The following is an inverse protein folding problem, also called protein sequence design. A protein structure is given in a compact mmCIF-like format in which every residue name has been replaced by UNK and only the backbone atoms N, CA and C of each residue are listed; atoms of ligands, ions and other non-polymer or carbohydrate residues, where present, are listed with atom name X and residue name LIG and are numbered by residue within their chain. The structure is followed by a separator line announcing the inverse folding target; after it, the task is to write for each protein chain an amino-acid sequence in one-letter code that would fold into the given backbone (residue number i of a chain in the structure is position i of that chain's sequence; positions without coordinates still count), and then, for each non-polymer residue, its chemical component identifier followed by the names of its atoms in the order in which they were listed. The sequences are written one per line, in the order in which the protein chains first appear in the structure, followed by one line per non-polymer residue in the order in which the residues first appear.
data_IF_979987029217
#
_entry.id   IF_979987029217
#
_cell.length_a   1.000
_cell.length_b   1.000
_cell.length_c   1.000
_cell.angle_alpha   90.00
_cell.angle_beta   90.00
_cell.angle_gamma   90.00
#
_symmetry.space_group_name_H-M   'P 1'
#
loop_
_entity.id
_entity.type
_entity.pdbx_description
1 polymer ?
#
# COMPACT_ATOMS: atom_id res chain seq x y z
N UNK A 1 -48.36 -13.89 58.24
CA UNK A 1 -48.76 -13.00 57.09
C UNK A 1 -49.10 -11.65 57.73
N UNK A 2 -48.20 -10.93 57.48
CA UNK A 2 -48.07 -9.52 57.22
C UNK A 2 -46.92 -9.01 56.66
N UNK A 3 -47.26 -8.20 55.57
CA UNK A 3 -46.45 -7.81 54.42
C UNK A 3 -46.33 -6.23 54.81
N UNK A 4 -45.30 -6.12 53.96
CA UNK A 4 -44.60 -4.74 54.40
C UNK A 4 -44.12 -4.27 52.77
N UNK A 5 -44.49 -3.21 51.95
CA UNK A 5 -44.49 -3.21 50.75
C UNK A 5 -43.44 -2.05 50.84
N UNK A 6 -42.27 -1.52 50.28
CA UNK A 6 -41.80 -0.06 50.27
C UNK A 6 -41.52 0.11 48.87
N UNK A 7 -41.74 1.17 48.83
CA UNK A 7 -42.30 1.68 47.18
C UNK A 7 -40.82 2.26 46.58
N UNK A 8 -40.20 2.32 45.70
CA UNK A 8 -39.04 2.87 45.08
C UNK A 8 -39.39 3.91 44.81
N UNK A 9 -39.13 4.83 44.89
CA UNK A 9 -38.99 6.17 43.53
C UNK A 9 -38.03 5.96 42.54
N UNK A 10 -38.34 5.73 41.46
CA UNK A 10 -37.08 5.97 40.26
C UNK A 10 -37.01 7.71 39.97
N UNK A 11 -35.73 7.78 39.90
CA UNK A 11 -35.36 9.13 39.59
C UNK A 11 -35.18 8.76 37.90
N UNK A 12 -35.66 9.34 37.32
CA UNK A 12 -35.62 9.61 35.65
C UNK A 12 -34.57 10.29 35.35
N UNK A 13 -33.01 9.84 34.94
CA UNK A 13 -32.02 10.77 34.54
C UNK A 13 -32.53 10.36 32.79
N UNK A 14 -32.26 11.54 32.13
CA UNK A 14 -32.07 11.54 30.93
C UNK A 14 -31.16 10.64 29.87
N UNK A 15 -31.72 9.49 29.62
CA UNK A 15 -31.27 8.88 29.00
C UNK A 15 -30.66 9.14 27.53
N UNK A 16 -29.31 9.70 27.77
CA UNK A 16 -28.38 10.27 26.50
C UNK A 16 -29.12 9.89 24.96
N UNK A 17 -29.96 10.67 24.28
CA UNK A 17 -30.57 10.85 22.90
C UNK A 17 -29.51 9.90 21.92
N UNK A 18 -29.75 8.48 21.44
CA UNK A 18 -29.33 7.59 21.00
C UNK A 18 -28.88 8.36 19.39
N UNK A 19 -29.25 9.01 18.55
CA UNK A 19 -28.40 10.34 17.64
C UNK A 19 -27.18 10.96 18.43
N UNK A 20 -27.22 11.37 19.69
CA UNK A 20 -25.91 11.88 20.10
C UNK A 20 -24.66 11.39 20.54
N UNK A 21 -25.31 9.98 20.48
CA UNK A 21 -24.24 8.67 20.96
C UNK A 21 -23.11 8.49 19.77
N UNK A 22 -24.13 8.42 18.43
CA UNK A 22 -23.76 7.98 17.24
C UNK A 22 -22.83 9.50 16.63
N UNK A 23 -23.14 10.73 17.21
CA UNK A 23 -21.84 11.89 16.67
C UNK A 23 -21.12 11.71 17.17
N UNK A 24 -20.96 11.42 18.71
CA UNK A 24 -19.91 11.10 19.76
C UNK A 24 -18.94 10.35 19.32
N UNK A 25 -19.40 9.13 18.97
CA UNK A 25 -18.74 7.84 17.77
C UNK A 25 -17.73 8.15 16.77
N UNK A 26 -18.92 9.39 16.28
CA UNK A 26 -18.06 9.64 14.85
C UNK A 26 -17.20 10.46 14.57
N UNK A 27 -16.59 10.61 15.89
CA UNK A 27 -15.91 12.05 15.64
C UNK A 27 -14.38 10.93 16.10
N UNK A 28 -14.10 10.19 16.28
CA UNK A 28 -12.96 9.22 16.42
C UNK A 28 -12.73 7.99 16.31
N UNK A 29 -12.57 7.61 14.96
CA UNK A 29 -12.87 6.40 13.49
C UNK A 29 -11.82 6.69 12.94
N UNK A 30 -10.58 6.79 13.47
CA UNK A 30 -9.19 6.31 13.37
C UNK A 30 -8.35 6.02 14.01
N UNK A 31 -6.92 5.07 14.14
CA UNK A 31 -6.34 5.53 15.50
C UNK A 31 -5.28 6.82 15.73
N UNK A 32 -5.80 6.91 16.62
CA UNK A 32 -4.76 8.58 17.16
C UNK A 32 -3.81 8.96 16.58
N UNK A 33 -2.85 8.01 16.69
CA UNK A 33 -1.58 7.92 15.91
C UNK A 33 -1.23 7.83 14.40
N UNK A 34 -2.12 7.49 13.48
CA UNK A 34 -2.09 8.00 12.12
C UNK A 34 -3.06 9.14 11.60
N UNK A 35 -3.50 9.65 12.66
CA UNK A 35 -3.92 11.14 12.20
C UNK A 35 -2.97 11.74 12.53
N UNK A 36 -2.54 11.96 13.61
CA UNK A 36 -1.42 12.64 13.83
C UNK A 36 -0.57 12.84 13.22
N UNK A 37 0.05 11.40 12.29
CA UNK A 37 0.99 11.78 11.11
C UNK A 37 0.81 12.02 9.39
N UNK A 38 -0.78 12.05 9.32
CA UNK A 38 -1.49 12.76 8.32
C UNK A 38 -1.38 14.05 9.03
N UNK A 39 -1.48 14.75 9.97
CA UNK A 39 -1.57 15.99 10.38
C UNK A 39 0.18 16.65 10.03
N UNK A 40 0.91 15.70 10.65
CA UNK A 40 2.19 16.20 10.42
C UNK A 40 2.97 16.06 8.73
N UNK A 41 2.31 15.44 7.80
CA UNK A 41 1.90 15.45 6.54
C UNK A 41 1.29 16.72 5.77
N UNK A 42 0.53 17.83 6.64
CA UNK A 42 -0.05 18.71 5.90
C UNK A 42 0.37 19.17 4.37
N UNK A 43 1.63 19.32 4.52
CA UNK A 43 2.47 20.03 3.46
C UNK A 43 2.26 18.93 2.32
N UNK A 44 1.85 18.15 2.21
CA UNK A 44 1.40 17.07 0.88
C UNK A 44 -0.13 16.82 0.62
N UNK A 45 -0.92 17.57 1.11
CA UNK A 45 -2.30 17.52 1.34
C UNK A 45 -2.39 18.43 -0.14
N UNK A 46 -3.48 17.58 -1.04
CA UNK A 46 -3.75 18.23 -2.02
C UNK A 46 -5.25 18.47 -2.05
N UNK A 47 -5.50 19.35 -2.52
CA UNK A 47 -7.28 19.37 -2.37
C UNK A 47 -7.84 18.69 -3.78
N UNK A 48 -8.81 18.07 -3.32
CA UNK A 48 -9.54 16.65 -4.06
C UNK A 48 -9.85 18.02 -5.52
N UNK A 49 -10.55 18.82 -5.57
CA UNK A 49 -10.84 19.85 -6.52
C UNK A 49 -9.72 20.61 -8.07
N UNK A 50 -8.45 20.07 -7.01
CA UNK A 50 -7.47 20.25 -8.23
C UNK A 50 -7.17 18.96 -9.26
N UNK A 51 -7.33 17.77 -8.91
CA UNK A 51 -7.43 16.98 -9.17
C UNK A 51 -8.44 16.61 -10.16
N UNK A 52 -8.40 16.73 -11.89
CA UNK A 52 -9.20 16.23 -12.86
C UNK A 52 -8.81 15.23 -13.44
N UNK A 53 -9.59 14.07 -13.48
CA UNK A 53 -9.80 12.88 -14.06
C UNK A 53 -9.39 12.98 -15.97
N UNK A 54 -8.45 12.56 -16.35
CA UNK A 54 -8.62 12.32 -17.60
C UNK A 54 -9.18 10.81 -18.29
N UNK A 55 -10.71 11.35 -18.25
CA UNK A 55 -11.20 10.35 -19.60
C UNK A 55 -11.08 9.76 -20.69
N UNK A 56 -10.05 8.49 -20.24
CA UNK A 56 -9.57 7.46 -21.35
C UNK A 56 -10.35 6.39 -21.20
N UNK A 57 -10.69 5.83 -22.72
CA UNK A 57 -11.08 4.66 -22.76
C UNK A 57 -10.11 3.55 -22.42
N UNK A 58 -8.84 3.59 -21.60
CA UNK A 58 -7.55 2.85 -21.16
C UNK A 58 -8.77 2.18 -20.18
N UNK A 59 -9.02 0.64 -19.76
CA UNK A 59 -9.32 0.31 -19.06
C UNK A 59 -8.96 0.14 -17.73
N UNK A 60 -9.70 0.88 -16.71
CA UNK A 60 -9.59 1.00 -15.12
C UNK A 60 -8.81 -0.96 -14.96
N UNK A 61 -7.88 -0.64 -14.62
CA UNK A 61 -7.12 -1.99 -13.80
C UNK A 61 -7.94 -2.49 -12.70
N UNK A 62 -9.10 -3.07 -12.87
CA UNK A 62 -9.48 -3.47 -11.39
C UNK A 62 -8.88 -5.01 -11.25
N UNK A 63 -7.92 -4.70 -10.59
CA UNK A 63 -7.40 -6.00 -9.73
C UNK A 63 -7.47 -5.40 -8.12
N UNK A 64 -8.18 -6.08 -7.10
CA UNK A 64 -8.48 -5.85 -5.91
C UNK A 64 -8.89 -4.65 -5.29
N UNK A 65 -8.72 -4.55 -3.66
CA UNK A 65 -9.19 -3.29 -3.17
C UNK A 65 -8.43 -1.77 -3.66
N UNK A 66 -7.44 -1.86 -4.80
CA UNK A 66 -6.70 -0.24 -4.94
C UNK A 66 -7.00 -0.05 -6.09
N UNK A 67 -7.34 1.32 -6.88
CA UNK A 67 -7.75 1.56 -8.27
C UNK A 67 -6.66 2.75 -8.29
N UNK A 68 -6.03 2.62 -9.41
CA UNK A 68 -5.45 3.26 -10.08
C UNK A 68 -5.85 4.35 -11.61
N UNK A 69 -6.26 5.69 -11.66
CA UNK A 69 -6.29 6.43 -12.17
C UNK A 69 -5.52 7.40 -13.02
N UNK A 70 -5.62 7.62 -14.32
CA UNK A 70 -4.71 8.64 -14.18
C UNK A 70 -6.18 10.37 -14.82
N UNK A 71 -4.59 11.48 -14.17
CA UNK A 71 -5.70 12.89 -13.95
C UNK A 71 -4.77 14.14 -14.40
N UNK A 72 -5.44 14.97 -14.33
CA UNK A 72 -4.33 16.52 -14.58
C UNK A 72 -4.18 16.77 -12.86
N UNK A 73 -2.97 17.20 -12.76
CA UNK A 73 -3.56 17.75 -10.95
C UNK A 73 -2.81 19.27 -11.55
N UNK A 74 -3.92 20.25 -11.05
CA UNK A 74 -3.85 21.71 -12.03
C UNK A 74 -3.13 22.42 -10.02
N UNK A 75 -2.24 23.31 -10.35
CA UNK A 75 -1.20 23.89 -9.53
C UNK A 75 -2.16 25.47 -8.88
N UNK A 76 -1.87 25.01 -7.59
CA UNK A 76 -2.58 25.99 -6.68
C UNK A 76 -3.01 27.88 -7.30
N UNK A 77 -1.89 28.12 -7.69
CA UNK A 77 -1.24 29.34 -8.19
C UNK A 77 -2.30 29.76 -9.61
N UNK A 78 -2.88 28.73 -10.23
CA UNK A 78 -3.60 29.04 -11.54
C UNK A 78 -5.55 28.42 -11.11
N UNK A 79 -5.53 28.32 -10.40
CA UNK A 79 -6.87 27.60 -9.96
C UNK A 79 -7.98 28.59 -10.63
N UNK A 80 -7.65 29.62 -11.18
CA UNK A 80 -8.51 30.39 -11.75
C UNK A 80 -7.89 31.08 -12.77
N UNK A 81 -7.29 30.26 -13.72
CA UNK A 81 -6.81 31.22 -14.95
C UNK A 81 -6.98 30.37 -16.07
N UNK A 82 -7.36 30.61 -17.38
CA UNK A 82 -7.64 30.06 -18.31
C UNK A 82 -6.25 29.67 -19.16
N UNK A 83 -4.95 29.60 -18.91
CA UNK A 83 -3.75 29.11 -19.39
C UNK A 83 -3.43 27.64 -19.07
N UNK A 84 -2.87 27.08 -19.65
CA UNK A 84 -2.85 25.61 -19.71
C UNK A 84 -1.24 25.25 -19.05
N UNK A 85 -0.53 27.10 -18.50
CA UNK A 85 0.89 26.86 -17.39
C UNK A 85 0.36 26.36 -16.30
N UNK A 86 1.33 25.09 -15.78
CA UNK A 86 0.98 24.80 -14.36
C UNK A 86 -0.16 23.45 -14.36
N UNK A 87 -0.36 22.89 -15.50
CA UNK A 87 -1.03 21.65 -15.62
C UNK A 87 0.35 20.29 -15.40
N UNK A 88 0.08 19.61 -14.35
CA UNK A 88 1.24 17.81 -14.85
C UNK A 88 0.21 16.94 -14.45
N UNK A 89 0.49 15.93 -15.72
CA UNK A 89 -0.13 14.69 -15.46
C UNK A 89 0.29 13.85 -14.43
N UNK A 90 -0.71 13.09 -13.34
CA UNK A 90 0.21 12.55 -12.55
C UNK A 90 -1.34 11.22 -12.21
N UNK A 91 -0.70 9.97 -11.83
CA UNK A 91 -1.44 8.94 -11.17
C UNK A 91 -2.17 8.56 -9.93
N UNK A 92 -3.53 8.76 -9.97
CA UNK A 92 -3.86 8.74 -8.34
C UNK A 92 -4.34 6.85 -8.21
N UNK A 93 -4.01 6.73 -7.27
CA UNK A 93 -4.16 5.31 -6.08
C UNK A 93 -4.82 5.29 -5.20
N UNK A 94 -6.35 5.26 -5.68
CA UNK A 94 -7.55 5.52 -4.90
C UNK A 94 -7.71 3.98 -3.46
N UNK A 95 -7.78 4.56 -3.00
CA UNK A 95 -8.00 3.11 -1.72
C UNK A 95 -9.48 3.16 -1.12
N UNK A 96 -10.39 2.04 -1.12
CA UNK A 96 -11.16 1.91 -1.03
C UNK A 96 -11.24 1.52 0.37
N UNK A 97 -11.86 2.27 1.33
CA UNK A 97 -12.34 1.98 2.44
C UNK A 97 -13.88 2.27 2.67
N UNK A 98 -14.68 1.43 3.49
CA UNK A 98 -15.91 2.05 4.05
C UNK A 98 -16.16 1.96 5.20
N UNK A 99 -16.27 3.46 5.23
CA UNK A 99 -16.53 4.17 6.58
C UNK A 99 -17.09 3.91 7.10
N UNK A 100 -18.51 2.69 7.23
CA UNK A 100 -19.52 1.90 7.77
C UNK A 100 -18.65 0.93 8.72
N UNK A 101 -17.65 0.40 8.27
CA UNK A 101 -17.00 -1.20 8.78
C UNK A 101 -16.01 -0.01 9.28
N UNK A 102 -16.09 0.14 10.39
CA UNK A 102 -14.93 0.74 11.19
C UNK A 102 -13.68 -0.09 11.78
N UNK A 103 -13.23 -0.87 11.13
CA UNK A 103 -11.68 -1.37 11.26
C UNK A 103 -10.33 0.40 11.32
N UNK A 104 -10.50 0.79 12.42
CA UNK A 104 -9.79 1.39 12.81
C UNK A 104 -8.15 1.67 11.85
N UNK A 105 -7.82 0.14 11.33
CA UNK A 105 -6.50 -0.32 10.97
C UNK A 105 -6.50 -0.15 9.48
N UNK A 106 -8.02 0.27 8.48
CA UNK A 106 -7.67 0.22 7.31
C UNK A 106 -6.94 1.42 6.82
N UNK A 107 -6.96 2.61 7.40
CA UNK A 107 -6.37 3.64 7.07
C UNK A 107 -4.78 3.36 7.35
N UNK A 108 -4.52 2.26 8.40
CA UNK A 108 -2.89 2.18 8.65
C UNK A 108 -2.35 1.91 7.31
N UNK A 109 -2.58 1.02 6.16
CA UNK A 109 -0.79 1.03 5.45
C UNK A 109 -1.54 1.84 4.19
N UNK A 110 -2.58 3.07 4.19
CA UNK A 110 -2.46 4.26 3.64
C UNK A 110 -1.27 4.95 4.38
N UNK A 111 -1.55 5.53 5.13
CA UNK A 111 -0.46 6.27 6.13
C UNK A 111 0.97 5.80 6.58
N UNK A 112 1.01 4.45 6.36
CA UNK A 112 2.30 4.30 6.04
C UNK A 112 2.75 4.06 5.27
N UNK A 113 2.24 4.23 3.87
CA UNK A 113 2.74 3.95 2.46
C UNK A 113 2.59 5.47 2.51
N UNK A 114 1.91 6.71 2.74
CA UNK A 114 2.23 7.61 2.76
C UNK A 114 3.80 8.05 3.88
N UNK A 115 3.66 7.98 4.69
CA UNK A 115 4.98 8.59 5.56
C UNK A 115 6.10 7.87 5.02
N UNK A 116 6.12 7.02 4.44
CA UNK A 116 7.58 5.75 3.96
C UNK A 116 7.83 6.82 2.81
N UNK A 117 7.06 7.15 1.81
CA UNK A 117 7.49 7.62 0.77
C UNK A 117 7.61 9.13 0.75
N UNK A 118 7.14 9.58 1.74
CA UNK A 118 7.63 11.23 2.04
C UNK A 118 9.00 11.40 2.55
N UNK A 119 10.10 10.54 3.17
CA UNK A 119 11.23 10.33 3.18
C UNK A 119 12.26 9.61 2.39
N UNK A 120 11.57 9.84 1.15
CA UNK A 120 12.30 8.92 -0.24
C UNK A 120 12.57 10.03 -1.43
N UNK A 121 13.72 10.08 -1.37
CA UNK A 121 14.24 10.91 -2.69
C UNK A 121 15.22 10.25 -3.48
N UNK A 122 14.94 9.66 -4.64
CA UNK A 122 15.88 8.99 -5.38
C UNK A 122 15.32 9.10 -6.86
N UNK A 123 16.12 9.11 -7.96
CA UNK A 123 15.85 9.02 -9.53
C UNK A 123 15.08 7.37 -9.82
N UNK A 124 15.39 6.73 -9.14
CA UNK A 124 14.67 5.25 -9.74
C UNK A 124 13.73 4.91 -8.18
N UNK A 125 12.93 5.39 -7.56
CA UNK A 125 12.38 5.55 -6.82
C UNK A 125 11.35 6.30 -7.28
N UNK A 126 9.73 5.79 -6.84
CA UNK A 126 8.77 6.94 -7.20
C UNK A 126 8.33 8.16 -5.85
N UNK A 127 8.45 9.06 -6.49
CA UNK A 127 8.21 10.31 -5.65
C UNK A 127 6.56 10.28 -5.77
N UNK A 128 6.29 10.58 -4.55
CA UNK A 128 4.79 11.55 -4.00
C UNK A 128 4.54 12.54 -4.34
N UNK A 129 3.55 12.66 -4.99
CA UNK A 129 3.09 14.51 -5.33
C UNK A 129 2.34 14.94 -4.18
N UNK A 130 1.63 14.21 -3.58
CA UNK A 130 1.18 14.18 -2.06
C UNK A 130 -0.33 13.43 -2.58
N UNK A 131 -0.98 13.62 -1.09
CA UNK A 131 -2.45 13.20 -0.83
C UNK A 131 -3.90 13.24 -1.12
N UNK A 132 -4.49 13.14 -1.42
CA UNK A 132 -5.96 13.34 -0.67
C UNK A 132 -6.74 12.16 0.22
N UNK A 133 -7.36 13.20 1.23
CA UNK A 133 -8.24 12.70 2.25
C UNK A 133 -9.52 13.01 3.04
N UNK A 134 -10.09 12.28 2.93
CA UNK A 134 -11.68 12.49 3.68
C UNK A 134 -12.23 11.59 4.05
N UNK A 135 -11.99 11.03 5.05
CA UNK A 135 -12.35 9.75 6.18
C UNK A 135 -13.97 9.45 6.37
N UNK A 136 -14.32 10.84 6.78
CA UNK A 136 -16.20 10.64 6.35
C UNK A 136 -16.52 10.61 5.46
N UNK A 137 -15.98 10.36 4.37
CA UNK A 137 -16.68 10.13 2.80
C UNK A 137 -15.95 8.98 2.38
N UNK A 138 -15.36 8.20 2.96
CA UNK A 138 -14.21 7.12 2.37
C UNK A 138 -13.43 7.17 1.39
N UNK A 139 -12.77 8.69 1.18
CA UNK A 139 -11.62 9.06 0.46
C UNK A 139 -10.38 8.69 0.62
N UNK A 140 -9.31 8.14 0.61
CA UNK A 140 -7.77 8.09 0.78
C UNK A 140 -7.10 7.55 -0.64
N UNK A 141 -6.79 8.87 -1.19
CA UNK A 141 -5.51 8.94 -2.62
C UNK A 141 -4.56 9.14 -2.38
N UNK A 142 -3.44 8.65 -2.96
CA UNK A 142 -2.19 8.68 -3.50
C UNK A 142 -2.02 9.55 -4.96
N UNK A 143 -1.50 10.53 -4.61
CA UNK A 143 -0.92 11.27 -6.14
C UNK A 143 0.76 11.22 -6.53
N UNK A 144 0.79 10.33 -7.39
CA UNK A 144 2.00 10.60 -7.91
C UNK A 144 2.26 11.11 -9.25
N UNK A 145 3.90 11.43 -9.86
CA UNK A 145 4.36 11.34 -11.20
C UNK A 145 3.27 10.69 -12.48
N UNK A 146 3.44 10.88 -13.32
CA UNK A 146 2.69 10.39 -14.31
C UNK A 146 3.84 9.28 -14.86
N UNK A 147 4.13 8.03 -14.83
CA UNK A 147 5.09 7.11 -15.66
C UNK A 147 4.41 6.52 -17.25
N UNK A 148 4.72 7.55 -18.40
CA UNK A 148 4.46 7.50 -19.79
C UNK A 148 4.72 6.14 -20.45
N UNK A 149 5.41 5.51 -19.93
CA UNK A 149 5.93 4.41 -20.48
C UNK A 149 5.39 2.90 -19.36
N UNK A 150 4.32 3.20 -18.52
CA UNK A 150 3.50 1.93 -18.60
C UNK A 150 4.84 1.39 -16.97
N UNK A 151 4.33 0.05 -16.82
CA UNK A 151 5.36 -1.04 -16.27
C UNK A 151 6.02 -1.63 -16.92
N UNK A 152 7.66 -1.93 -16.45
CA UNK A 152 8.63 -2.19 -16.98
C UNK A 152 8.24 -3.74 -17.98
N UNK A 153 7.52 -4.59 -17.24
CA UNK A 153 6.75 -5.98 -17.81
C UNK A 153 6.28 -5.58 -19.27
N UNK A 154 5.79 -5.21 -19.44
CA UNK A 154 4.95 -4.41 -20.73
C UNK A 154 6.00 -3.94 -21.59
N UNK A 155 6.79 -2.78 -21.14
CA UNK A 155 7.71 -2.01 -21.69
C UNK A 155 8.80 -2.90 -22.80
N UNK A 156 8.96 -3.90 -21.62
CA UNK A 156 10.49 -4.55 -22.55
C UNK A 156 9.62 -5.32 -23.35
N UNK A 157 8.57 -5.51 -23.56
CA UNK A 157 7.71 -6.45 -24.48
C UNK A 157 7.11 -5.26 -25.65
N UNK A 158 7.16 -4.63 -25.61
CA UNK A 158 6.38 -3.77 -26.29
C UNK A 158 7.20 -3.74 -27.58
N UNK A 159 8.67 -3.73 -27.40
CA UNK A 159 9.83 -3.54 -28.91
C UNK A 159 10.87 -4.27 -28.24
N UNK A 160 11.74 -4.54 -29.77
CA UNK A 160 12.94 -5.39 -29.52
C UNK A 160 14.32 -4.36 -28.52
N UNK A 161 14.30 -4.61 -27.61
CA UNK A 161 15.15 -3.03 -27.25
C UNK A 161 17.07 -4.09 -27.10
N UNK A 162 17.46 -3.37 -27.42
CA UNK A 162 18.90 -3.59 -27.22
C UNK A 162 19.24 -4.09 -25.88
N UNK A 163 20.59 -5.15 -25.87
CA UNK A 163 20.76 -5.24 -24.54
C UNK A 163 21.96 -4.14 -23.80
N UNK A 164 22.22 -3.10 -24.01
CA UNK A 164 22.52 -1.97 -23.40
C UNK A 164 21.51 -1.50 -23.10
N UNK A 165 20.29 -1.31 -23.39
CA UNK A 165 19.15 -0.72 -23.25
C UNK A 165 18.74 -1.03 -21.79
N UNK A 166 18.62 -2.54 -21.85
CA UNK A 166 18.08 -3.70 -21.09
C UNK A 166 18.96 -3.16 -19.47
N UNK A 167 20.62 -3.27 -20.06
CA UNK A 167 21.02 -2.90 -19.11
C UNK A 167 21.39 -1.70 -17.82
N UNK A 168 20.80 -1.06 -18.64
CA UNK A 168 20.33 0.39 -18.67
C UNK A 168 19.23 0.35 -17.11
N UNK A 169 17.90 -0.56 -17.73
CA UNK A 169 16.97 -0.47 -17.11
C UNK A 169 17.30 -1.38 -15.23
N UNK A 170 18.57 -2.10 -15.65
CA UNK A 170 18.77 -3.50 -14.95
C UNK A 170 19.59 -2.16 -13.69
N UNK A 171 19.86 -1.29 -14.27
CA UNK A 171 20.85 -0.50 -13.47
C UNK A 171 20.52 0.22 -12.79
N UNK A 172 18.91 1.04 -12.81
CA UNK A 172 18.37 1.82 -12.81
C UNK A 172 17.19 1.20 -11.10
N UNK A 173 16.88 -0.09 -11.32
CA UNK A 173 16.37 -0.93 -10.57
C UNK A 173 17.61 -1.26 -9.48
N UNK A 174 18.84 -1.33 -9.77
CA UNK A 174 19.75 -1.66 -8.48
C UNK A 174 20.09 -1.08 -8.45
N UNK A 175 19.93 0.75 -8.20
CA UNK A 175 20.66 1.95 -8.00
C UNK A 175 19.52 1.90 -7.18
N UNK A 176 17.77 2.21 -7.62
CA UNK A 176 16.79 2.02 -6.46
C UNK A 176 16.68 1.36 -5.58
N UNK A 177 16.99 0.44 -5.65
CA UNK A 177 17.28 -0.76 -4.51
C UNK A 177 18.30 -0.72 -3.61
N UNK A 178 19.52 -0.49 -4.02
CA UNK A 178 20.53 -0.09 -3.38
C UNK A 178 19.82 1.54 -2.43
N UNK A 179 19.34 2.62 -2.55
CA UNK A 179 19.35 2.83 -1.95
C UNK A 179 18.45 2.73 -0.96
N UNK A 180 16.72 1.67 -1.58
CA UNK A 180 16.06 1.63 -0.15
C UNK A 180 17.15 0.61 0.61
N UNK A 181 18.17 -0.35 0.24
CA UNK A 181 18.91 -1.13 1.39
C UNK A 181 19.71 -0.56 2.06
N UNK A 182 19.97 0.48 1.63
CA UNK A 182 21.20 1.78 2.20
C UNK A 182 20.52 2.89 3.55
N UNK A 183 19.14 2.91 3.54
CA UNK A 183 18.76 3.58 4.96
C UNK A 183 18.58 3.00 5.65
N UNK A 184 18.59 3.89 6.30
CA UNK A 184 18.87 3.67 8.63
C UNK A 184 17.92 3.85 8.82
N UNK A 185 16.66 3.36 9.27
CA UNK A 185 16.83 1.47 9.21
C UNK A 185 16.85 1.33 7.38
N UNK A 186 17.51 0.29 6.89
CA UNK A 186 17.38 -0.45 5.53
C UNK A 186 15.84 -0.38 5.64
N UNK A 187 15.33 -0.61 4.19
CA UNK A 187 13.66 -0.33 3.99
C UNK A 187 13.75 -1.81 2.72
N UNK A 188 12.93 -2.80 3.17
CA UNK A 188 12.75 -4.07 2.44
C UNK A 188 11.69 -3.05 1.76
N UNK A 189 11.41 -3.57 0.38
CA UNK A 189 10.47 -3.20 -0.30
C UNK A 189 8.88 -4.34 -0.10
N UNK A 190 9.75 -5.42 -0.26
CA UNK A 190 8.33 -6.72 0.15
C UNK A 190 7.81 -7.17 -0.66
N UNK A 191 7.75 -6.28 -2.15
CA UNK A 191 6.70 -6.88 -3.30
C UNK A 191 7.63 -6.67 -4.67
N UNK A 192 8.97 -6.56 -4.40
CA UNK A 192 9.11 -6.65 -5.69
C UNK A 192 9.07 -7.56 -7.24
N UNK A 193 8.39 -6.91 -8.17
CA UNK A 193 8.37 -7.40 -9.24
C UNK A 193 8.31 -6.42 -10.57
N UNK A 194 8.44 -6.94 -12.05
CA UNK A 194 8.38 -5.95 -13.29
C UNK A 194 7.40 -5.02 -13.28
N UNK A 195 6.34 -5.76 -12.54
CA UNK A 195 4.61 -4.85 -12.73
C UNK A 195 4.36 -4.28 -11.27
N UNK A 196 5.76 -3.67 -10.26
CA UNK A 196 5.88 -2.79 -9.61
C UNK A 196 7.17 -1.77 -10.26
N UNK A 197 7.52 -2.17 -10.85
CA UNK A 197 8.59 -1.06 -11.42
C UNK A 197 8.26 0.05 -12.83
N UNK A 198 7.96 1.09 -12.78
CA UNK A 198 7.38 1.43 -14.23
C UNK A 198 8.54 2.01 -14.72
N UNK A 199 8.18 2.46 -16.23
CA UNK A 199 9.44 3.39 -16.79
C UNK A 199 9.06 5.04 -17.45
N UNK A 200 9.57 5.76 -16.45
CA UNK A 200 9.47 7.55 -17.06
C UNK A 200 9.51 7.54 -18.49
N UNK A 201 9.58 9.02 -18.94
CA UNK A 201 9.38 9.37 -20.10
C UNK A 201 10.81 9.02 -20.80
N UNK A 202 11.67 9.52 -19.58
CA UNK A 202 13.30 9.44 -20.41
C UNK A 202 13.88 7.64 -20.64
N UNK A 203 12.84 6.77 -20.56
CA UNK A 203 12.81 5.01 -20.56
C UNK A 203 14.11 5.23 -19.02
N UNK A 204 13.56 5.48 -18.09
CA UNK A 204 14.40 5.10 -16.86
C UNK A 204 13.60 4.54 -15.97
N UNK A 205 13.88 3.60 -15.34
CA UNK A 205 13.33 2.69 -14.64
C UNK A 205 13.12 3.56 -13.36
N UNK A 206 11.72 2.69 -12.53
CA UNK A 206 11.58 3.78 -11.47
C UNK A 206 10.45 2.73 -10.47
N UNK A 207 11.28 2.18 -8.96
CA UNK A 207 10.54 1.50 -8.30
C UNK A 207 9.27 1.98 -7.58
N UNK A 208 7.65 1.37 -7.38
CA UNK A 208 6.72 1.67 -7.18
C UNK A 208 6.30 0.48 -6.61
N UNK A 209 4.71 1.32 -5.70
CA UNK A 209 4.35 0.62 -5.07
C UNK A 209 4.50 -0.24 -3.34
N UNK A 210 4.74 0.84 -2.60
CA UNK A 210 5.31 0.67 -1.43
C UNK A 210 4.47 0.08 -0.44
N UNK A 211 3.37 -0.11 -0.75
CA UNK A 211 2.40 -1.07 0.31
C UNK A 211 2.80 -1.78 1.14
N UNK A 212 3.66 -2.81 0.39
CA UNK A 212 4.42 -3.57 1.51
C UNK A 212 5.69 -3.73 1.98
N UNK A 213 6.22 -2.12 1.99
CA UNK A 213 7.37 -1.81 2.06
C UNK A 213 7.71 -1.28 3.49
N UNK A 214 8.29 -1.47 4.44
CA UNK A 214 8.81 -1.53 5.80
C UNK A 214 10.53 -1.09 5.92
N UNK A 215 10.84 -0.65 7.15
CA UNK A 215 11.67 -0.71 7.71
C UNK A 215 12.42 -1.88 8.36
N UNK A 216 13.02 -2.69 8.04
CA UNK A 216 14.42 -3.54 8.68
C UNK A 216 14.95 -3.62 9.64
N UNK A 217 14.26 -3.32 10.94
CA UNK A 217 15.60 -3.19 12.46
C UNK A 217 16.47 -4.08 12.21
N UNK A 218 17.65 -4.30 12.31
CA UNK A 218 18.81 -5.22 12.23
C UNK A 218 18.92 -5.23 13.75
N UNK A 219 18.16 -5.22 14.45
CA UNK A 219 17.94 -6.25 15.79
C UNK A 219 17.67 -7.88 15.98
N UNK A 220 16.79 -8.42 14.89
CA UNK A 220 16.79 -9.59 15.17
C UNK A 220 17.99 -10.50 14.24
N UNK A 221 19.06 -10.30 15.45
CA UNK A 221 19.68 -11.87 14.75
C UNK A 221 19.30 -13.31 14.83
N UNK A 222 19.65 -14.28 14.21
CA UNK A 222 18.57 -15.49 14.18
C UNK A 222 19.52 -16.06 15.43
N UNK A 223 18.38 -16.79 16.60
CA UNK A 223 18.96 -17.75 17.14
C UNK A 223 20.01 -18.57 16.94
N UNK A 224 21.37 -18.34 16.93
CA UNK A 224 21.75 -19.46 16.93
C UNK A 224 22.01 -20.84 17.55
N UNK A 225 21.63 -21.76 16.53
CA UNK A 225 22.32 -23.30 17.21
C UNK A 225 21.46 -23.99 18.26
N UNK A 226 20.27 -24.23 18.84
CA UNK A 226 20.26 -25.30 19.21
C UNK A 226 19.92 -26.75 18.72
N UNK A 227 20.09 -27.31 18.14
CA UNK A 227 19.91 -28.67 17.78
C UNK A 227 19.80 -29.57 18.92
N UNK A 228 18.19 -30.42 19.39
CA UNK A 228 18.14 -31.30 20.13
C UNK A 228 17.48 -30.74 21.19
N UNK A 229 15.64 -30.86 21.23
CA UNK A 229 15.00 -32.19 21.51
C UNK A 229 13.79 -32.38 21.16
N UNK A 230 13.00 -33.53 20.33
CA UNK A 230 11.85 -33.77 20.42
C UNK A 230 11.77 -34.35 22.06
N UNK A 231 10.89 -33.43 22.55
CA UNK A 231 9.58 -33.97 23.43
C UNK A 231 8.30 -34.01 23.59
N UNK A 232 7.89 -35.16 22.97
CA UNK A 232 5.95 -35.04 22.58
C UNK A 232 5.50 -34.23 24.20
N UNK A 233 4.73 -33.65 24.10
CA UNK A 233 3.29 -33.76 25.25
C UNK A 233 2.51 -33.58 24.25
N UNK A 234 1.45 -34.68 24.34
CA UNK A 234 0.29 -34.53 23.65
C UNK A 234 -0.81 -34.17 24.57
N UNK A 235 -2.27 -33.96 24.20
CA UNK A 235 -3.13 -32.52 24.41
C UNK A 235 -4.11 -32.53 25.43
N UNK A 236 -4.30 -31.36 25.98
CA UNK A 236 -5.30 -31.06 26.53
C UNK A 236 -6.08 -29.36 25.87
N UNK A 237 -7.05 -29.34 25.57
CA UNK A 237 -8.45 -28.23 25.58
C UNK A 237 -8.06 -27.15 24.36
N UNK A 238 -8.93 -27.62 23.32
CA UNK A 238 -9.03 -26.97 22.28
C UNK A 238 -9.76 -25.80 22.78
N UNK A 239 -9.28 -24.76 22.97
CA UNK A 239 -10.19 -23.41 22.81
C UNK A 239 -10.10 -22.94 21.16
N UNK A 240 -11.28 -22.74 20.42
CA UNK A 240 -11.58 -22.83 19.83
C UNK A 240 -10.94 -21.27 18.95
N UNK A 241 -9.50 -21.57 18.43
CA UNK A 241 -9.17 -20.35 17.89
C UNK A 241 -9.87 -20.83 16.15
N UNK A 242 -10.55 -19.96 15.57
CA UNK A 242 -10.61 -19.75 14.16
C UNK A 242 -9.43 -19.53 13.77
N UNK A 243 -8.96 -20.24 12.85
CA UNK A 243 -8.13 -20.57 11.74
C UNK A 243 -7.98 -19.18 11.39
N UNK A 244 -6.64 -18.33 11.05
CA UNK A 244 -6.42 -17.50 10.22
C UNK A 244 -7.12 -17.52 8.60
N UNK A 245 -8.19 -16.83 8.40
CA UNK A 245 -8.81 -17.09 6.95
C UNK A 245 -7.84 -16.80 6.20
N UNK A 246 -7.59 -18.51 5.69
CA UNK A 246 -6.55 -18.21 4.47
C UNK A 246 -7.09 -17.98 3.62
N UNK A 247 -6.85 -16.70 3.00
CA UNK A 247 -6.76 -15.67 2.05
C UNK A 247 -6.65 -16.37 0.85
N UNK A 248 -7.38 -17.63 0.07
CA UNK A 248 -6.94 -17.50 -1.41
C UNK A 248 -6.36 -16.86 -2.02
N UNK A 249 -5.29 -17.83 -2.71
CA UNK A 249 -4.63 -17.19 -3.93
C UNK A 249 -5.42 -16.83 -4.92
N UNK A 250 -5.06 -15.86 -5.30
CA UNK A 250 -5.87 -14.87 -6.70
C UNK A 250 -4.89 -14.54 -8.00
N UNK A 251 -5.80 -15.34 -8.99
CA UNK A 251 -5.45 -15.63 -10.17
C UNK A 251 -5.84 -14.57 -11.07
N UNK A 252 -4.83 -13.46 -11.31
CA UNK A 252 -5.28 -12.38 -12.21
C UNK A 252 -4.43 -13.11 -13.85
N UNK A 253 -5.39 -13.20 -14.65
CA UNK A 253 -5.09 -13.65 -16.09
C UNK A 253 -4.83 -12.46 -17.35
N UNK A 254 -3.20 -12.08 -17.75
CA UNK A 254 -2.69 -10.55 -18.30
C UNK A 254 -4.39 -10.64 -19.21
N UNK A 255 -4.07 -9.53 -19.49
CA UNK A 255 -4.97 -8.72 -20.61
C UNK A 255 -5.08 -9.60 -22.11
N UNK A 256 -3.37 -10.27 -22.28
CA UNK A 256 -3.05 -10.34 -23.70
C UNK A 256 -3.75 -11.87 -23.41
N UNK A 257 -4.33 -12.81 -22.74
CA UNK A 257 -4.35 -14.14 -22.34
C UNK A 257 -3.13 -14.95 -21.82
N UNK A 258 -1.88 -14.52 -22.02
CA UNK A 258 -1.02 -15.58 -22.31
C UNK A 258 -0.01 -16.14 -20.86
N UNK A 259 -0.27 -15.17 -19.57
CA UNK A 259 0.05 -15.98 -18.43
C UNK A 259 -1.05 -15.32 -17.34
N UNK A 260 -0.80 -15.82 -16.48
CA UNK A 260 -1.75 -16.00 -15.19
C UNK A 260 -0.86 -15.55 -13.79
N UNK A 261 -1.01 -14.49 -12.89
CA UNK A 261 -0.57 -13.91 -12.15
C UNK A 261 -1.45 -14.41 -10.33
N UNK A 262 -0.33 -15.37 -10.05
CA UNK A 262 -1.49 -15.80 -8.97
C UNK A 262 -0.72 -14.97 -7.66
N UNK A 263 -1.19 -14.23 -7.15
CA UNK A 263 -1.09 -13.20 -5.62
C UNK A 263 -1.81 -13.80 -5.00
N UNK A 264 -0.63 -14.29 -3.57
CA UNK A 264 -0.75 -14.47 -2.43
C UNK A 264 -1.47 -13.24 -1.99
N UNK A 265 -1.84 -13.40 -0.22
CA UNK A 265 -2.10 -12.27 0.29
C UNK A 265 -1.12 -11.42 0.57
N UNK A 266 0.05 -11.89 0.21
CA UNK A 266 1.69 -11.20 1.02
C UNK A 266 2.08 -10.63 -0.52
N UNK A 267 2.11 -11.67 -1.25
CA UNK A 267 3.35 -12.01 -2.55
C UNK A 267 2.76 -12.52 -3.68
N UNK A 268 3.76 -12.05 -4.94
CA UNK A 268 3.87 -12.47 -6.30
C UNK A 268 4.33 -14.06 -6.62
N UNK A 269 3.26 -15.06 -6.69
CA UNK A 269 4.36 -16.40 -6.58
C UNK A 269 5.60 -16.80 -7.21
N UNK A 270 5.87 -15.93 -8.98
CA UNK A 270 6.86 -15.93 -9.78
C UNK A 270 8.10 -15.42 -9.05
N UNK A 271 8.09 -14.16 -8.08
CA UNK A 271 9.36 -13.73 -7.50
C UNK A 271 9.00 -13.59 -6.33
N UNK A 272 8.53 -14.83 -5.53
CA UNK A 272 8.43 -15.34 -4.21
C UNK A 272 9.77 -15.95 -3.75
N UNK A 273 10.87 -15.19 -2.78
CA UNK A 273 11.50 -16.26 -2.36
C UNK A 273 11.39 -17.53 -1.83
N UNK A 274 12.27 -18.42 -1.59
CA UNK A 274 12.06 -19.73 -1.04
C UNK A 274 11.63 -19.66 0.55
N UNK A 275 11.88 -18.41 1.28
CA UNK A 275 11.34 -18.01 2.76
C UNK A 275 10.02 -18.09 2.73
N UNK A 276 9.62 -17.22 1.75
CA UNK A 276 8.42 -16.62 1.74
C UNK A 276 7.46 -17.47 1.66
N UNK A 277 7.74 -18.77 0.98
CA UNK A 277 7.10 -19.55 0.33
C UNK A 277 6.75 -20.62 1.55
N UNK A 278 7.86 -20.35 2.79
CA UNK A 278 7.89 -21.53 3.89
C UNK A 278 6.84 -21.05 4.62
N UNK A 279 6.21 -19.28 4.22
CA UNK A 279 5.49 -18.75 5.21
C UNK A 279 6.41 -17.25 6.46
N UNK A 280 7.93 -17.25 5.41
CA UNK A 280 8.37 -16.49 6.61
C UNK A 280 7.99 -14.48 5.84
N UNK A 281 8.91 -13.89 6.91
CA UNK A 281 8.30 -12.42 6.24
C UNK A 281 9.62 -11.68 5.01
N UNK A 282 9.30 -11.49 4.26
CA UNK A 282 10.10 -10.40 3.38
C UNK A 282 11.60 -9.68 4.15
N UNK A 283 12.20 -10.11 3.68
CA UNK A 283 13.75 -9.32 4.27
C UNK A 283 14.45 -8.92 2.85
N UNK A 284 15.36 -8.14 3.37
CA UNK A 284 16.42 -7.73 1.93
C UNK A 284 16.67 -8.35 1.18
N UNK A 285 17.16 -9.84 1.74
CA UNK A 285 17.57 -10.91 0.71
C UNK A 285 16.39 -11.44 -0.10
N UNK A 286 14.84 -11.45 -0.04
CA UNK A 286 14.01 -11.52 -0.28
C UNK A 286 13.84 -10.88 -1.70
N UNK A 287 14.05 -9.15 -1.48
CA UNK A 287 14.43 -8.49 -2.62
C UNK A 287 15.04 -8.34 -3.60
N UNK A 288 16.23 -9.38 -3.29
CA UNK A 288 17.32 -9.57 -4.34
C UNK A 288 17.08 -10.87 -4.70
N UNK A 289 16.27 -11.29 -4.13
CA UNK A 289 15.99 -12.87 -4.98
C UNK A 289 14.71 -12.56 -6.24
N UNK A 290 14.20 -11.38 -5.67
CA UNK A 290 12.95 -11.40 -6.83
C UNK A 290 13.33 -10.22 -8.10
N UNK A 291 14.63 -9.55 -7.69
CA UNK A 291 15.59 -8.80 -8.78
C UNK A 291 16.41 -9.81 -9.40
N UNK A 292 16.70 -11.06 -9.32
CA UNK A 292 16.78 -11.86 -10.04
C UNK A 292 16.09 -12.43 -10.99
N UNK A 293 14.36 -12.75 -10.79
CA UNK A 293 13.62 -12.74 -11.73
C UNK A 293 12.95 -11.72 -12.88
N UNK A 294 13.36 -10.41 -11.82
CA UNK A 294 13.27 -8.81 -12.67
C UNK A 294 14.28 -9.08 -13.71
N UNK A 295 15.29 -9.35 -13.71
CA UNK A 295 16.54 -9.58 -14.71
C UNK A 295 16.57 -10.34 -15.74
N UNK A 296 15.91 -11.86 -15.39
CA UNK A 296 15.89 -12.66 -16.01
C UNK A 296 14.55 -12.23 -17.44
N UNK A 297 13.57 -11.07 -16.83
CA UNK A 297 12.60 -10.98 -17.46
C UNK A 297 12.81 -10.00 -19.09
#
# INVERSE_FOLDING_TARGET
MRIWTRTKKQVNRPVPNRLALTKLKRLWSVSEPAREMLRSLGHLRIDKARIKPIESKARSKTGGTVQIEAAILVSAQYSNSSKFEGMEYVAVKKLRFDPENDDDRALAPFVQEVSLLNDLSHENVVGIVGFVEDVEHGIAWMVFSWEKNGNLREFVRSANWEVTERVCLVDDVTSGLSYLHGRNPPICHGDMKSLNILVNRNNRAVITDFGSARPINSTAEPPVGSANTAKMIEPQQKSQIHPPVTESLKAEVAPSGEFITLTGPAWALRWAAPELLAGELSGLASDIWALGWICWE
#
